data_IF_336782120312
#
_entry.id   IF_336782120312
#
_cell.length_a   1.000
_cell.length_b   1.000
_cell.length_c   1.000
_cell.angle_alpha   90.00
_cell.angle_beta   90.00
_cell.angle_gamma   90.00
#
_symmetry.space_group_name_H-M   'P 1'
#
loop_
_entity.id
_entity.type
_entity.pdbx_description
1 polymer ?
#
# COMPACT_ATOMS: atom_id res chain seq x y z
N UNK A 1 -25.61 12.44 -22.04
CA UNK A 1 -24.41 11.01 -22.16
C UNK A 1 -23.36 10.81 -20.98
N UNK A 2 -23.56 9.64 -20.45
CA UNK A 2 -22.90 9.29 -19.12
C UNK A 2 -21.30 9.43 -18.61
N UNK A 3 -20.49 10.17 -18.25
CA UNK A 3 -19.25 10.30 -18.18
C UNK A 3 -18.82 9.61 -16.82
N UNK A 4 -19.49 9.08 -16.14
CA UNK A 4 -19.43 8.21 -14.84
C UNK A 4 -18.76 7.30 -15.29
N UNK A 5 -19.16 6.45 -16.34
CA UNK A 5 -18.97 4.94 -16.07
C UNK A 5 -16.96 5.02 -16.54
N UNK A 6 -16.18 5.70 -17.28
CA UNK A 6 -15.19 6.21 -17.49
C UNK A 6 -13.78 6.13 -16.58
N UNK A 7 -14.35 6.64 -15.57
CA UNK A 7 -13.33 7.10 -14.56
C UNK A 7 -12.87 5.82 -13.93
N UNK A 8 -13.73 5.04 -13.53
CA UNK A 8 -13.44 3.85 -12.55
C UNK A 8 -12.32 2.83 -13.26
N UNK A 9 -12.12 2.69 -14.22
CA UNK A 9 -11.39 2.00 -15.33
C UNK A 9 -10.09 2.79 -15.73
N UNK A 10 -9.52 4.28 -15.06
CA UNK A 10 -8.75 4.92 -15.29
C UNK A 10 -7.79 5.07 -14.11
N UNK A 11 -8.42 4.60 -12.96
CA UNK A 11 -7.47 4.52 -11.59
C UNK A 11 -7.45 3.19 -11.51
N UNK A 12 -7.82 2.32 -11.85
CA UNK A 12 -7.15 0.95 -11.82
C UNK A 12 -6.10 0.51 -13.15
N UNK A 13 -5.90 0.82 -13.94
CA UNK A 13 -4.68 0.77 -14.81
C UNK A 13 -3.60 1.89 -14.25
N UNK A 14 -3.82 2.92 -14.15
CA UNK A 14 -3.01 3.49 -13.17
C UNK A 14 -1.68 3.04 -12.31
N UNK A 15 -2.77 2.29 -11.28
CA UNK A 15 -2.10 1.23 -10.39
C UNK A 15 -1.25 0.06 -10.94
N UNK A 16 -1.32 -0.21 -11.69
CA UNK A 16 -0.76 -1.38 -13.09
C UNK A 16 0.46 -0.80 -13.63
N UNK A 17 0.60 0.51 -13.58
CA UNK A 17 1.74 0.71 -14.70
C UNK A 17 2.89 1.32 -13.68
N UNK A 18 2.80 1.28 -12.10
CA UNK A 18 4.28 1.63 -11.46
C UNK A 18 5.19 0.18 -11.46
N UNK A 19 6.44 -0.09 -12.27
CA UNK A 19 7.26 -1.15 -12.33
C UNK A 19 8.07 -0.51 -10.74
N UNK A 20 7.15 -1.93 -10.02
CA UNK A 20 7.63 -2.14 -8.83
C UNK A 20 9.23 -2.36 -8.94
N UNK A 21 10.22 -1.95 -8.92
CA UNK A 21 11.72 -2.49 -8.45
C UNK A 21 11.85 -2.93 -7.23
N UNK A 22 10.85 -3.57 -6.98
CA UNK A 22 11.58 -4.07 -5.65
C UNK A 22 11.42 -6.15 -5.89
N UNK A 23 12.59 -6.22 -6.79
CA UNK A 23 12.60 -7.31 -7.55
C UNK A 23 13.74 -7.79 -6.50
N UNK A 24 13.46 -8.42 -5.33
CA UNK A 24 13.82 -9.60 -5.15
C UNK A 24 13.36 -10.57 -3.96
N UNK A 25 12.63 -11.34 -4.45
CA UNK A 25 11.78 -12.39 -3.86
C UNK A 25 12.48 -13.78 -4.41
N UNK A 26 13.44 -14.23 -3.75
CA UNK A 26 14.04 -15.51 -4.04
C UNK A 26 12.74 -16.91 -4.11
N UNK A 27 12.75 -17.40 -5.60
CA UNK A 27 12.22 -18.91 -5.39
C UNK A 27 12.94 -19.87 -4.22
N UNK A 28 11.66 -19.95 -3.22
CA UNK A 28 11.88 -21.02 -2.75
C UNK A 28 10.29 -21.53 -2.45
N UNK A 29 10.05 -23.18 -2.76
CA UNK A 29 8.87 -23.62 -3.25
C UNK A 29 8.89 -23.93 -2.04
N UNK A 30 7.62 -23.04 -1.10
CA UNK A 30 7.00 -23.61 0.55
C UNK A 30 5.21 -23.12 0.06
N UNK A 31 4.50 -23.60 -0.30
CA UNK A 31 3.34 -23.07 -0.51
C UNK A 31 2.15 -24.18 -0.23
N UNK A 32 1.98 -24.70 1.34
CA UNK A 32 0.83 -25.14 0.97
C UNK A 32 -0.02 -25.43 2.00
N UNK A 33 0.30 -24.18 2.91
CA UNK A 33 0.10 -23.53 4.86
C UNK A 33 0.19 -22.64 4.99
N UNK A 34 -0.32 -21.32 4.09
CA UNK A 34 -0.57 -19.81 4.66
C UNK A 34 -1.76 -20.11 6.04
N UNK A 35 -2.50 -21.06 5.89
CA UNK A 35 -3.34 -21.25 7.13
C UNK A 35 -3.11 -21.50 8.28
N UNK A 36 -1.65 -21.79 8.66
CA UNK A 36 -1.00 -22.09 9.71
C UNK A 36 0.19 -21.02 10.43
N UNK A 37 -0.01 -20.20 9.28
CA UNK A 37 1.19 -19.24 9.50
C UNK A 37 0.82 -18.30 10.80
N UNK A 38 1.78 -18.51 11.63
CA UNK A 38 1.50 -17.20 12.85
C UNK A 38 1.89 -15.91 12.05
N UNK A 39 1.15 -14.29 12.63
CA UNK A 39 2.01 -12.89 12.12
C UNK A 39 2.79 -13.06 12.75
N UNK A 40 4.18 -12.62 11.75
CA UNK A 40 5.08 -11.97 11.94
C UNK A 40 5.04 -10.86 13.37
N UNK A 41 4.35 -10.08 12.83
CA UNK A 41 3.81 -8.80 13.82
C UNK A 41 2.66 -8.67 14.76
N UNK A 42 2.86 -8.04 15.54
CA UNK A 42 1.67 -8.26 17.24
C UNK A 42 0.61 -7.52 16.51
N UNK A 43 1.04 -5.99 16.11
CA UNK A 43 0.14 -4.97 16.24
C UNK A 43 0.70 -4.14 14.53
N UNK A 44 -0.28 -4.45 13.58
CA UNK A 44 0.14 -3.81 12.49
C UNK A 44 -0.31 -2.29 12.46
N UNK A 45 0.64 -1.36 11.93
CA UNK A 45 0.65 0.10 11.63
C UNK A 45 0.59 0.37 10.74
N UNK A 46 -0.40 1.48 10.60
CA UNK A 46 -1.30 1.64 9.30
C UNK A 46 -0.52 3.09 8.49
N UNK A 47 0.38 2.91 7.45
CA UNK A 47 1.53 4.10 6.73
C UNK A 47 0.13 5.49 6.76
N UNK A 48 1.34 6.56 7.70
CA UNK A 48 0.82 7.81 6.94
C UNK A 48 0.00 7.84 5.69
N UNK A 49 -1.30 8.28 5.60
CA UNK A 49 -2.05 8.28 4.17
C UNK A 49 -2.80 9.89 4.34
N UNK A 50 -1.96 10.84 4.85
CA UNK A 50 -3.37 12.09 4.67
C UNK A 50 -2.68 12.86 2.96
N UNK A 51 -4.05 12.60 2.47
CA UNK A 51 -3.52 13.54 1.34
C UNK A 51 -3.11 14.69 1.19
N UNK A 52 -2.47 15.08 0.22
CA UNK A 52 -2.01 16.96 0.61
C UNK A 52 -0.60 17.17 1.10
N UNK A 53 -0.41 16.22 2.03
CA UNK A 53 0.40 16.31 3.09
C UNK A 53 1.71 16.25 2.67
N UNK A 54 3.21 17.12 3.07
CA UNK A 54 3.99 17.22 2.64
C UNK A 54 5.44 16.18 2.77
N UNK A 55 6.56 16.22 2.24
CA UNK A 55 7.43 15.09 2.49
C UNK A 55 7.95 15.28 3.63
N UNK A 56 7.66 16.36 4.34
CA UNK A 56 8.40 16.15 5.84
C UNK A 56 7.55 16.36 6.82
N UNK A 57 6.32 15.79 6.92
CA UNK A 57 5.02 14.89 7.09
C UNK A 57 5.10 13.76 7.63
N UNK A 58 5.14 12.98 6.89
CA UNK A 58 5.91 11.98 6.07
C UNK A 58 6.86 11.55 6.69
N UNK A 59 7.93 11.94 6.55
CA UNK A 59 9.33 11.64 7.13
C UNK A 59 8.96 11.95 9.27
N UNK A 60 8.35 13.11 9.28
CA UNK A 60 8.21 12.73 10.76
C UNK A 60 7.27 11.98 11.36
N UNK A 61 6.56 11.28 10.63
CA UNK A 61 5.33 9.79 10.88
C UNK A 61 6.19 8.92 10.49
N UNK A 62 7.08 8.29 9.96
CA UNK A 62 8.12 7.45 9.60
C UNK A 62 9.23 7.38 11.03
N UNK A 63 9.62 8.60 11.27
CA UNK A 63 10.45 8.59 12.17
C UNK A 63 9.93 8.32 13.80
N UNK A 64 8.30 8.63 13.97
CA UNK A 64 8.31 8.89 15.36
C UNK A 64 7.11 7.35 15.25
N UNK A 65 6.22 6.73 14.43
CA UNK A 65 5.46 5.97 14.92
C UNK A 65 5.72 4.54 13.83
N UNK A 66 6.73 4.51 12.66
CA UNK A 66 7.17 3.58 11.94
C UNK A 66 8.53 2.88 12.26
N UNK A 67 8.40 3.01 13.20
CA UNK A 67 10.15 2.59 13.70
C UNK A 67 11.00 1.35 13.17
N UNK A 68 10.14 0.15 12.71
CA UNK A 68 11.18 -0.75 11.77
C UNK A 68 11.29 -0.40 10.38
N UNK A 69 11.08 0.99 10.19
CA UNK A 69 11.46 1.55 8.40
C UNK A 69 12.56 2.37 9.00
N UNK A 70 13.52 2.29 7.99
CA UNK A 70 14.38 3.01 7.57
C UNK A 70 14.19 3.66 5.92
N UNK A 71 14.25 5.08 5.68
CA UNK A 71 14.41 5.29 4.28
C UNK A 71 15.55 4.84 3.84
N UNK A 72 15.00 3.88 2.62
CA UNK A 72 15.96 3.26 1.73
C UNK A 72 16.56 4.30 -0.06
N UNK A 73 15.60 5.00 0.00
CA UNK A 73 15.88 6.14 -0.91
C UNK A 73 14.83 7.02 -1.21
N UNK A 74 15.47 8.48 -1.85
CA UNK A 74 14.36 9.70 -2.08
C UNK A 74 14.97 9.81 -3.15
N UNK A 75 13.76 9.60 -5.05
CA UNK A 75 14.01 10.00 -5.94
C UNK A 75 12.97 10.52 -6.57
N UNK A 76 13.21 11.80 -7.51
CA UNK A 76 12.40 12.28 -8.46
C UNK A 76 12.89 11.45 -9.93
N UNK A 77 11.27 11.25 -9.99
CA UNK A 77 11.27 10.57 -11.44
C UNK A 77 9.94 11.49 -12.05
N UNK A 78 10.55 12.07 -12.88
CA UNK A 78 9.37 12.76 -14.45
C UNK A 78 8.55 14.20 -13.79
N UNK A 79 7.39 13.50 -13.32
CA UNK A 79 6.40 14.47 -12.17
C UNK A 79 6.61 14.31 -10.69
N UNK A 80 6.84 13.49 -10.31
CA UNK A 80 6.99 12.44 -8.98
C UNK A 80 8.25 12.30 -8.16
N UNK A 81 7.98 12.81 -6.76
CA UNK A 81 9.18 12.78 -5.78
C UNK A 81 9.31 10.96 -5.30
N UNK A 82 9.29 10.24 -4.95
CA UNK A 82 9.22 9.27 -4.28
C UNK A 82 10.68 9.05 -3.09
N UNK A 83 9.61 8.91 -2.13
CA UNK A 83 10.40 8.12 -0.49
C UNK A 83 10.02 6.67 -0.98
N UNK A 84 11.17 5.63 -0.68
CA UNK A 84 10.93 4.52 -0.58
C UNK A 84 11.68 4.36 0.89
N UNK A 85 10.59 3.14 2.09
CA UNK A 85 11.12 3.10 3.36
C UNK A 85 10.82 1.36 3.02
N UNK A 86 12.03 0.36 4.04
CA UNK A 86 11.91 -0.59 4.07
C UNK A 86 12.40 -1.19 5.40
N UNK A 87 12.28 -2.23 5.71
CA UNK A 87 12.49 -2.85 7.00
C UNK A 87 13.82 -3.08 6.83
N UNK A 88 14.84 -3.53 5.86
CA UNK A 88 16.02 -4.07 5.96
C UNK A 88 16.05 -5.38 5.95
N UNK A 89 15.00 -5.87 6.20
CA UNK A 89 14.75 -7.22 5.86
C UNK A 89 14.30 -7.92 4.33
N UNK A 90 14.39 -7.25 3.55
CA UNK A 90 14.31 -6.82 1.90
C UNK A 90 12.76 -7.18 1.21
N UNK A 91 11.43 -7.38 2.01
CA UNK A 91 10.26 -8.15 1.17
C UNK A 91 9.15 -6.81 1.88
N UNK A 92 9.45 -6.38 2.66
CA UNK A 92 8.50 -5.11 3.37
C UNK A 92 9.03 -3.81 3.14
N UNK A 93 8.11 -3.12 2.97
CA UNK A 93 8.44 -1.74 2.48
C UNK A 93 7.32 -0.81 2.07
N UNK A 94 7.53 0.62 1.90
CA UNK A 94 6.42 1.44 2.34
C UNK A 94 6.75 2.71 1.20
N UNK A 95 5.99 2.76 -0.16
CA UNK A 95 6.28 3.66 -1.16
C UNK A 95 5.24 4.88 -0.85
N UNK A 96 5.83 5.84 -0.69
CA UNK A 96 5.02 7.11 -0.58
C UNK A 96 5.68 8.10 -2.40
N UNK A 97 4.74 8.79 -2.41
CA UNK A 97 4.40 9.50 -3.73
C UNK A 97 3.57 10.43 -3.97
N UNK A 98 4.68 11.69 -4.32
CA UNK A 98 4.11 13.18 -3.94
C UNK A 98 4.44 13.85 -5.16
N UNK A 99 3.57 14.93 -5.88
CA UNK A 99 3.66 15.54 -7.06
C UNK A 99 4.99 16.51 -6.75
N UNK A 100 5.86 16.10 -7.99
CA UNK A 100 6.81 16.91 -8.08
C UNK A 100 6.67 18.62 -7.92
N UNK A 101 5.65 19.12 -8.41
CA UNK A 101 5.02 20.57 -8.61
C UNK A 101 4.68 21.11 -7.49
N UNK A 102 3.99 20.79 -6.48
CA UNK A 102 3.54 21.26 -5.33
C UNK A 102 4.71 20.49 -3.72
N UNK A 103 4.73 19.33 -4.36
CA UNK A 103 5.09 18.41 -2.82
C UNK A 103 4.19 17.79 -2.18
N UNK A 104 2.61 17.65 -2.95
CA UNK A 104 1.59 17.22 -2.52
C UNK A 104 1.85 15.65 -2.54
N UNK A 105 1.48 15.08 -1.45
CA UNK A 105 1.26 13.18 -1.07
C UNK A 105 0.05 12.73 -2.06
N UNK A 106 0.57 12.21 -2.77
CA UNK A 106 -1.04 11.50 -3.76
C UNK A 106 -0.99 10.23 -3.61
N UNK A 107 -0.13 8.97 -3.47
CA UNK A 107 -0.51 7.68 -3.38
C UNK A 107 0.06 7.28 -2.11
N UNK A 108 0.18 6.07 -1.84
CA UNK A 108 0.94 5.28 -1.08
C UNK A 108 1.04 3.87 -1.03
N UNK A 109 1.92 2.96 -0.99
CA UNK A 109 1.97 1.56 -1.24
C UNK A 109 2.45 1.06 0.01
N UNK A 110 1.53 0.36 0.97
CA UNK A 110 2.36 -0.45 1.74
C UNK A 110 2.84 -2.03 1.27
N UNK A 111 3.80 -2.18 1.01
CA UNK A 111 4.01 -4.12 0.66
C UNK A 111 4.53 -5.36 2.10
N UNK A 112 3.55 -6.04 2.39
CA UNK A 112 3.40 -6.86 3.99
C UNK A 112 3.63 -8.08 3.43
N UNK A 113 4.19 -8.77 4.32
CA UNK A 113 4.19 -10.19 4.06
C UNK A 113 3.03 -10.82 4.49
N UNK A 114 2.84 -11.99 3.59
CA UNK A 114 1.84 -12.98 3.20
C UNK A 114 0.95 -13.08 4.70
N UNK A 115 1.88 -13.44 5.53
CA UNK A 115 1.83 -14.01 7.22
C UNK A 115 0.75 -12.99 8.18
N UNK A 116 1.17 -11.50 7.74
CA UNK A 116 0.72 -11.05 8.11
C UNK A 116 -0.51 -10.43 7.62
N UNK A 117 -1.60 -10.41 6.49
CA UNK A 117 -2.03 -10.44 5.80
C UNK A 117 -3.63 -10.33 6.63
N UNK A 118 -4.05 -11.32 7.20
CA UNK A 118 -5.15 -11.79 8.49
C UNK A 118 -4.97 -10.12 9.49
N UNK A 119 -3.82 -9.82 9.89
CA UNK A 119 -3.63 -8.74 10.95
C UNK A 119 -4.28 -7.47 10.10
N UNK A 120 -3.77 -7.18 8.64
CA UNK A 120 -4.04 -5.75 7.95
C UNK A 120 -5.70 -6.10 7.70
N UNK A 121 -6.30 -6.70 7.20
CA UNK A 121 -7.07 -6.90 6.43
C UNK A 121 -8.14 -7.04 7.49
N UNK A 122 -8.02 -7.55 8.93
CA UNK A 122 -8.90 -7.50 10.06
C UNK A 122 -8.99 -5.97 10.37
N UNK A 123 -8.00 -5.54 10.62
CA UNK A 123 -8.03 -4.07 10.92
C UNK A 123 -8.21 -2.73 9.86
N UNK A 124 -8.28 -3.36 8.34
CA UNK A 124 -8.84 -2.22 7.32
C UNK A 124 -10.26 -2.53 7.78
N UNK A 125 -10.70 -4.00 7.99
CA UNK A 125 -12.11 -4.16 8.07
C UNK A 125 -12.95 -3.53 9.21
N UNK A 126 -12.43 -3.02 10.44
CA UNK A 126 -12.73 -2.19 11.44
C UNK A 126 -12.64 -1.06 11.22
N UNK A 127 -11.71 -0.77 10.10
CA UNK A 127 -11.49 1.33 10.20
C UNK A 127 -12.48 1.46 8.71
N UNK A 128 -12.24 0.87 7.92
CA UNK A 128 -13.18 1.36 6.53
C UNK A 128 -14.13 0.30 6.11
N UNK A 129 -14.91 1.05 5.17
CA UNK A 129 -15.82 0.53 4.47
C UNK A 129 -15.44 -0.56 3.32
N UNK A 130 -15.89 -1.85 3.61
CA UNK A 130 -15.98 -2.67 2.38
C UNK A 130 -16.60 -2.60 1.24
N UNK A 131 -16.29 -2.09 -0.18
CA UNK A 131 -17.41 -1.72 -1.66
C UNK A 131 -17.24 -2.69 -2.28
N UNK A 132 -16.42 -3.98 -2.12
CA UNK A 132 -16.48 -4.87 -3.64
C UNK A 132 -16.54 -6.57 -2.86
N UNK A 133 -17.13 -6.97 -3.07
CA UNK A 133 -17.09 -8.61 -2.89
C UNK A 133 -15.25 -8.88 -2.41
N UNK A 134 -14.92 -9.21 -1.35
CA UNK A 134 -13.42 -9.69 -1.45
C UNK A 134 -13.19 -11.34 -2.31
N UNK A 135 -11.96 -10.79 -2.84
CA UNK A 135 -11.35 -12.33 -3.02
C UNK A 135 -10.27 -13.12 -2.34
N UNK A 136 -10.87 -13.33 -1.49
CA UNK A 136 -9.96 -13.95 0.03
C UNK A 136 -8.46 -14.75 -0.90
N UNK A 137 -8.50 -15.95 -1.70
CA UNK A 137 -7.29 -16.29 -2.34
C UNK A 137 -6.27 -15.20 -2.93
N UNK A 138 -6.83 -13.82 -3.39
CA UNK A 138 -5.86 -13.26 -3.74
C UNK A 138 -5.60 -12.18 -2.91
N UNK A 139 -6.35 -12.36 -2.13
CA UNK A 139 -6.30 -10.80 -1.31
C UNK A 139 -6.50 -10.09 -1.54
N UNK A 140 -7.63 -9.59 -2.93
CA UNK A 140 -8.02 -8.66 -3.25
C UNK A 140 -9.09 -8.29 -2.50
N UNK A 141 -9.31 -6.91 -1.99
CA UNK A 141 -10.64 -6.17 -1.29
C UNK A 141 -10.44 -4.87 -1.67
N UNK A 142 -11.09 -4.24 -1.54
CA UNK A 142 -11.61 -2.74 -1.96
C UNK A 142 -12.26 -2.05 -0.79
N UNK A 143 -11.70 -1.07 -0.33
CA UNK A 143 -12.37 -0.41 0.93
C UNK A 143 -12.38 1.08 0.52
N UNK A 144 -13.00 2.21 0.86
CA UNK A 144 -13.30 3.52 1.52
C UNK A 144 -13.59 3.96 2.46
N UNK A 145 -12.84 5.07 3.11
CA UNK A 145 -12.88 5.71 4.19
C UNK A 145 -14.76 6.53 4.34
N UNK A 146 -14.97 7.05 5.16
CA UNK A 146 -16.49 7.34 5.63
C UNK A 146 -17.24 8.29 4.71
N UNK A 147 -16.38 9.31 4.17
CA UNK A 147 -16.71 10.42 3.00
C UNK A 147 -16.24 10.10 1.84
N UNK A 148 -15.57 8.98 1.26
CA UNK A 148 -15.52 8.00 0.18
C UNK A 148 -14.60 9.01 -0.56
N UNK A 149 -13.73 9.94 0.07
CA UNK A 149 -12.27 10.67 -0.52
C UNK A 149 -11.07 9.64 -1.06
N UNK A 150 -10.92 8.49 -0.35
CA UNK A 150 -9.94 7.53 -0.60
C UNK A 150 -10.65 5.96 -0.69
N UNK A 151 -9.71 5.36 -1.98
CA UNK A 151 -10.02 4.11 -1.84
C UNK A 151 -8.80 3.11 -1.30
N UNK A 152 -8.91 2.34 -0.84
CA UNK A 152 -7.80 1.61 0.10
C UNK A 152 -8.45 -0.12 -1.11
N UNK A 153 -6.65 -0.67 -2.13
CA UNK A 153 -7.04 -1.81 -2.11
C UNK A 153 -5.69 -2.77 -1.74
N UNK A 154 -5.80 -3.65 -1.36
CA UNK A 154 -5.12 -4.68 -1.19
C UNK A 154 -5.50 -5.90 -2.55
N UNK A 155 -3.93 -6.36 -2.54
CA UNK A 155 -3.65 -7.35 -3.55
C UNK A 155 -2.02 -8.23 -3.47
N UNK A 156 -2.58 -9.28 -3.70
CA UNK A 156 -1.37 -10.40 -3.72
C UNK A 156 -0.17 -9.99 -4.87
N UNK A 157 0.99 -9.71 -4.51
CA UNK A 157 1.81 -9.33 -5.85
C UNK A 157 2.84 -10.39 -5.65
N UNK A 158 3.11 -11.41 -5.05
CA UNK A 158 3.99 -12.55 -5.00
C UNK A 158 3.45 -13.49 -3.99
N UNK A 159 4.40 -14.60 -3.82
CA UNK A 159 4.05 -15.93 -3.05
C UNK A 159 4.08 -15.35 -1.56
N UNK A 160 5.07 -14.10 -1.35
CA UNK A 160 5.18 -14.10 -0.11
C UNK A 160 4.76 -12.84 0.17
N UNK A 161 4.11 -11.63 -0.70
CA UNK A 161 3.93 -10.73 -0.21
C UNK A 161 2.89 -10.46 -1.06
N UNK A 162 2.22 -9.01 -0.21
CA UNK A 162 0.66 -8.60 -0.70
C UNK A 162 0.53 -6.93 -0.89
N UNK A 163 0.55 -5.84 -1.49
CA UNK A 163 0.12 -4.24 -1.14
C UNK A 163 -1.27 -3.65 -0.50
N UNK A 164 -1.09 -3.05 0.18
CA UNK A 164 -2.21 -2.27 0.60
C UNK A 164 -1.60 -0.79 -0.04
N UNK A 165 -2.91 -0.55 -0.69
CA UNK A 165 -2.62 1.03 -1.69
C UNK A 165 -3.71 1.85 -1.74
N UNK A 166 -3.05 3.02 -1.30
CA UNK A 166 -3.97 4.27 -0.81
C UNK A 166 -4.21 4.85 -2.36
N UNK A 167 -5.33 5.17 -2.74
CA UNK A 167 -5.95 6.18 -3.63
C UNK A 167 -6.51 7.52 -3.25
N UNK A 168 -6.38 8.72 -3.80
CA UNK A 168 -7.62 10.03 -3.45
C UNK A 168 -8.21 9.89 -4.73
N UNK A 169 -9.87 10.44 -4.12
CA UNK A 169 -10.73 10.47 -4.86
C UNK A 169 -10.94 11.97 -5.23
N UNK A 170 -10.52 12.48 -6.13
CA UNK A 170 -11.07 13.95 -6.42
C UNK A 170 -12.56 14.29 -7.60
#
# INVERSE_FOLDING_TARGET
>A
MNTKKYFSFAIIAFLMAVPLVLTSCGKDDILDDAEGLQPELKVWTEPYHIEGSSIDDVKNYMDFSMKRYGLASETTISSSIQLTYTTGKGNEGILYSFSASNGALYSVIDTELIVNSRLVIEYLKVHYSLITPANEATLEYCFTNSDRSMVITTARVSDTCFNVSYAYVN
#
